data_IF_668587794302
#
_entry.id   IF_668587794302
#
_cell.length_a   1.000
_cell.length_b   1.000
_cell.length_c   1.000
_cell.angle_alpha   90.00
_cell.angle_beta   90.00
_cell.angle_gamma   90.00
#
_symmetry.space_group_name_H-M   'P 1'
#
loop_
_entity.id
_entity.type
_entity.pdbx_description
1 polymer ?
#
# COMPACT_ATOMS: atom_id res chain seq x y z
N UNK A 1 21.96 -0.03 13.93
CA UNK A 1 21.29 -0.33 14.45
C UNK A 1 20.53 -0.47 13.52
N UNK A 2 19.69 -1.23 14.27
CA UNK A 2 18.47 -2.19 12.77
C UNK A 2 16.94 -1.12 12.40
N UNK A 3 16.71 -0.73 11.38
CA UNK A 3 15.21 -0.13 11.34
C UNK A 3 14.05 -0.94 11.38
N UNK A 4 14.09 -0.35 12.57
CA UNK A 4 12.20 -0.96 12.47
C UNK A 4 11.60 -0.78 11.71
N UNK A 5 10.42 -1.87 11.22
CA UNK A 5 9.97 -2.11 10.11
C UNK A 5 8.56 -1.90 10.63
N UNK A 6 7.76 -0.99 9.93
CA UNK A 6 6.12 -1.04 10.30
C UNK A 6 5.28 -1.70 9.39
N UNK A 7 4.35 -2.76 9.61
CA UNK A 7 3.77 -3.02 9.22
C UNK A 7 2.07 -2.95 8.62
N UNK A 8 1.60 -2.58 8.19
CA UNK A 8 0.08 -2.22 7.90
C UNK A 8 -0.63 -3.47 7.67
N UNK A 9 -2.05 -4.04 8.14
CA UNK A 9 -2.15 -5.26 7.59
C UNK A 9 -3.37 -4.40 6.43
N UNK A 10 -4.13 -5.11 5.89
CA UNK A 10 -5.00 -4.88 5.11
C UNK A 10 -6.07 -4.16 5.18
N UNK A 11 -6.61 -4.50 6.57
CA UNK A 11 -7.87 -3.33 6.90
C UNK A 11 -7.20 -1.80 7.77
N UNK A 12 -5.79 -1.46 7.59
CA UNK A 12 -5.15 -0.43 8.06
C UNK A 12 -4.97 0.35 6.65
N UNK A 13 -4.54 -0.52 5.73
CA UNK A 13 -4.25 -0.13 4.52
C UNK A 13 -5.56 0.48 3.86
N UNK A 14 -5.95 0.16 3.93
CA UNK A 14 -7.93 0.19 3.36
C UNK A 14 -8.03 1.55 3.48
N UNK A 15 -8.02 1.88 4.86
CA UNK A 15 -7.92 3.09 5.92
C UNK A 15 -7.29 4.08 5.44
N UNK A 16 -6.14 3.77 4.98
CA UNK A 16 -5.07 4.76 4.82
C UNK A 16 -5.35 5.14 3.48
N UNK A 17 -5.64 4.77 2.33
CA UNK A 17 -5.75 5.21 0.96
C UNK A 17 -7.84 5.53 1.03
N UNK A 18 -8.61 5.44 2.03
CA UNK A 18 -9.71 5.31 1.57
C UNK A 18 -10.16 4.22 1.01
N UNK A 19 -9.79 3.31 0.70
CA UNK A 19 -10.74 2.25 0.23
C UNK A 19 -11.19 1.46 0.86
N UNK A 20 -12.19 0.27 0.74
CA UNK A 20 -12.70 -0.94 1.95
C UNK A 20 -11.90 -1.84 1.78
N UNK A 21 -11.70 -2.47 2.69
CA UNK A 21 -10.86 -4.28 2.56
C UNK A 21 -10.97 -5.01 1.52
N UNK A 22 -12.39 -4.87 1.00
CA UNK A 22 -12.63 -6.00 0.10
C UNK A 22 -11.88 -5.34 -1.35
N UNK A 23 -11.60 -4.18 -1.62
CA UNK A 23 -11.38 -3.52 -2.34
C UNK A 23 -9.38 -4.22 -2.72
N UNK A 24 -8.78 -4.08 -1.41
CA UNK A 24 -7.64 -4.59 -1.51
C UNK A 24 -7.62 -5.71 -1.60
N UNK A 25 -8.35 -6.56 -1.24
CA UNK A 25 -8.32 -8.13 -1.23
C UNK A 25 -8.29 -8.12 -2.67
N UNK A 26 -9.28 -7.62 -3.34
CA UNK A 26 -9.27 -7.88 -4.96
C UNK A 26 -7.87 -7.43 -5.67
N UNK A 27 -7.33 -6.33 -5.17
CA UNK A 27 -6.05 -6.11 -5.67
C UNK A 27 -4.90 -7.35 -5.57
N UNK A 28 -5.05 -7.93 -4.65
CA UNK A 28 -4.26 -9.15 -4.42
C UNK A 28 -4.79 -10.41 -5.20
N UNK A 29 -5.91 -10.62 -5.25
CA UNK A 29 -6.49 -11.46 -6.03
C UNK A 29 -5.76 -11.54 -7.68
N UNK A 30 -5.75 -9.94 -8.48
CA UNK A 30 -5.76 -9.93 -9.59
C UNK A 30 -4.36 -9.21 -9.31
N UNK A 31 -3.16 -9.23 -8.67
CA UNK A 31 -1.83 -9.24 -8.74
C UNK A 31 -1.82 -8.14 -9.09
N UNK A 32 -2.68 -7.04 -8.58
CA UNK A 32 -2.74 -5.51 -8.57
C UNK A 32 -1.95 -4.60 -7.19
N UNK A 33 -1.70 -3.99 -7.64
CA UNK A 33 -1.95 -2.74 -6.56
C UNK A 33 -0.37 -3.10 -5.66
N UNK A 34 0.07 -2.68 -4.45
CA UNK A 34 1.18 -2.87 -3.49
C UNK A 34 1.46 -4.07 -3.29
N UNK A 35 2.78 -4.29 -3.25
CA UNK A 35 3.42 -5.45 -3.02
C UNK A 35 2.98 -5.83 -1.24
N UNK A 36 3.35 -7.38 -1.38
CA UNK A 36 3.05 -7.62 0.11
C UNK A 36 3.73 -8.75 0.91
N UNK A 37 3.58 -9.44 2.33
CA UNK A 37 4.08 -10.33 2.82
C UNK A 37 3.19 -11.00 3.08
N UNK A 38 2.91 -12.35 2.83
CA UNK A 38 2.09 -13.82 3.50
C UNK A 38 3.03 -14.19 4.69
N UNK A 39 2.74 -13.83 6.08
CA UNK A 39 3.21 -14.43 7.12
C UNK A 39 2.32 -15.30 7.54
N UNK A 40 2.54 -16.68 6.73
CA UNK A 40 1.78 -17.98 7.49
C UNK A 40 0.37 -17.74 7.30
N UNK A 41 -0.07 -17.00 6.25
CA UNK A 41 -1.46 -16.29 6.53
C UNK A 41 -1.98 -15.41 6.58
N UNK A 42 -0.78 -14.61 7.25
CA UNK A 42 -1.31 -13.26 7.65
C UNK A 42 -0.60 -12.62 6.79
N UNK A 43 -1.64 -11.52 6.36
CA UNK A 43 -1.36 -10.57 4.73
C UNK A 43 -0.60 -9.19 5.53
N UNK A 44 0.74 -8.69 5.35
CA UNK A 44 1.01 -7.18 6.08
C UNK A 44 1.91 -6.43 4.84
N UNK A 45 2.08 -5.56 4.97
CA UNK A 45 1.94 -4.44 3.76
C UNK A 45 3.33 -3.46 4.27
N UNK A 46 4.46 -3.63 3.93
CA UNK A 46 5.55 -3.12 4.34
C UNK A 46 5.69 -1.16 4.62
N UNK A 47 5.44 -0.64 5.52
CA UNK A 47 5.11 1.05 5.38
C UNK A 47 5.56 1.73 4.33
N UNK A 48 7.01 1.42 4.00
CA UNK A 48 8.10 1.98 3.29
C UNK A 48 7.37 1.45 2.02
N UNK A 49 7.54 0.56 1.83
CA UNK A 49 6.61 -0.06 -0.01
C UNK A 49 5.59 0.85 -0.18
N UNK A 50 4.37 1.05 1.04
CA UNK A 50 3.37 1.75 0.84
C UNK A 50 3.40 3.06 0.45
N UNK A 51 4.48 3.54 1.23
CA UNK A 51 4.89 5.16 0.45
C UNK A 51 5.62 5.29 -0.87
N UNK A 52 6.42 4.35 -0.85
CA UNK A 52 6.46 4.32 -2.31
C UNK A 52 5.47 4.13 -3.01
N UNK A 53 4.74 3.41 -3.12
CA UNK A 53 4.07 3.17 -3.84
C UNK A 53 3.17 4.73 -4.07
N UNK A 54 2.69 5.39 -3.35
CA UNK A 54 2.02 6.62 -2.86
C UNK A 54 3.16 7.77 -3.58
N UNK A 55 4.32 7.44 -3.69
CA UNK A 55 5.07 8.84 -4.17
C UNK A 55 5.04 7.89 -6.11
N UNK A 56 4.96 7.05 -6.39
CA UNK A 56 5.04 6.52 -7.62
C UNK A 56 3.73 6.90 -8.07
N UNK A 57 2.93 6.66 -7.30
CA UNK A 57 1.16 7.14 -8.13
C UNK A 57 1.10 8.88 -7.87
N UNK A 58 1.82 9.43 -7.27
CA UNK A 58 1.70 11.06 -7.09
C UNK A 58 1.55 11.51 -8.54
N UNK A 59 0.78 12.52 -8.85
CA UNK A 59 0.67 12.96 -9.94
C UNK A 59 0.71 14.60 -9.55
N UNK A 60 1.73 15.21 -10.24
CA UNK A 60 2.21 16.52 -10.43
C UNK A 60 1.81 17.63 -11.08
N UNK A 61 1.31 18.78 -10.96
CA UNK A 61 0.61 19.75 -11.83
C UNK A 61 1.62 20.96 -12.00
N UNK A 62 2.36 20.50 -11.53
CA UNK A 62 3.09 22.03 -11.06
C UNK A 62 3.44 22.87 -12.86
N UNK A 63 3.82 22.07 -13.03
CA UNK A 63 4.34 22.41 -14.88
C UNK A 63 3.16 22.79 -15.76
N UNK A 64 1.88 22.39 -15.21
CA UNK A 64 0.37 22.27 -15.67
C UNK A 64 -0.22 23.32 -14.78
N UNK A 65 -0.42 23.94 -15.26
CA UNK A 65 -0.88 24.67 -14.50
C UNK A 65 -2.33 24.68 -14.78
N UNK A 66 -2.42 24.48 -14.41
CA UNK A 66 -3.80 24.04 -14.44
C UNK A 66 -4.39 25.00 -13.97
#
# INVERSE_FOLDING_TARGET
MAKERTFLDTKQLAQRWRRSPRTVEGWRARKIGPDYLDLNGKIVYDLDEIVRAEEEARVSHETRQT
#
